data_IF_915603943762
#
_entry.id   IF_915603943762
#
_cell.length_a   1.000
_cell.length_b   1.000
_cell.length_c   1.000
_cell.angle_alpha   90.00
_cell.angle_beta   90.00
_cell.angle_gamma   90.00
#
_symmetry.space_group_name_H-M   'P 1'
#
loop_
_entity.id
_entity.type
_entity.pdbx_description
1 polymer ?
#
# COMPACT_ATOMS: atom_id res chain seq x y z
N UNK A 1 -5.13 0.01 33.47
CA UNK A 1 -4.45 0.09 31.79
C UNK A 1 -4.88 -1.00 31.52
N UNK A 2 -4.83 -1.74 29.99
CA UNK A 2 -5.54 -2.90 29.54
C UNK A 2 -4.24 -2.92 28.99
N UNK A 3 -4.06 -3.87 28.85
CA UNK A 3 -2.78 -4.80 28.24
C UNK A 3 -3.16 -4.56 27.34
N UNK A 4 -2.04 -4.06 26.00
CA UNK A 4 -2.26 -3.96 24.30
C UNK A 4 -2.22 -5.70 23.73
N UNK A 5 -3.17 -5.41 22.98
CA UNK A 5 -3.34 -6.84 22.20
C UNK A 5 -2.12 -7.02 21.85
N UNK A 6 -1.53 -8.30 21.47
CA UNK A 6 -0.15 -8.90 20.83
C UNK A 6 -0.87 -9.76 19.83
N UNK A 7 -0.40 -9.79 18.63
CA UNK A 7 -1.05 -10.07 17.48
C UNK A 7 0.14 -11.19 17.32
N UNK A 8 -0.23 -11.94 16.45
CA UNK A 8 0.58 -13.59 15.25
C UNK A 8 0.71 -12.92 14.38
N UNK A 9 1.62 -13.48 13.94
CA UNK A 9 1.62 -13.67 12.55
C UNK A 9 1.19 -14.53 11.36
N UNK A 10 0.45 -14.45 10.01
CA UNK A 10 0.07 -15.81 9.48
C UNK A 10 0.54 -16.23 8.72
N UNK A 11 1.15 -17.70 8.93
CA UNK A 11 2.23 -18.47 7.91
C UNK A 11 1.49 -19.98 7.96
N UNK A 12 1.58 -20.08 6.46
CA UNK A 12 1.35 -21.55 6.32
C UNK A 12 -0.41 -21.98 6.80
N UNK A 13 -1.24 -20.72 6.06
CA UNK A 13 -2.56 -21.25 6.71
C UNK A 13 -3.37 -21.38 8.20
N UNK A 14 -2.27 -21.10 8.73
CA UNK A 14 -2.63 -20.82 10.24
C UNK A 14 -1.81 -19.56 10.85
N UNK A 15 -2.58 -18.62 12.44
CA UNK A 15 -1.66 -17.51 12.72
C UNK A 15 -0.57 -18.19 13.84
N UNK A 16 0.46 -17.61 13.87
CA UNK A 16 1.45 -18.40 14.77
C UNK A 16 2.27 -17.31 15.58
N UNK A 17 2.09 -17.78 16.80
CA UNK A 17 2.23 -17.53 17.80
C UNK A 17 3.80 -17.19 18.14
N UNK A 18 4.24 -15.53 18.61
CA UNK A 18 5.48 -15.40 18.56
C UNK A 18 6.05 -15.72 19.37
N UNK A 19 7.51 -16.30 19.41
CA UNK A 19 8.14 -16.75 20.54
C UNK A 19 8.91 -16.30 20.41
N UNK A 20 9.20 -14.41 20.25
CA UNK A 20 10.54 -13.97 20.59
C UNK A 20 10.26 -12.94 21.58
N UNK A 21 11.08 -12.52 22.41
CA UNK A 21 10.90 -11.41 23.80
C UNK A 21 11.09 -9.88 22.85
N UNK A 22 11.05 -9.47 21.72
CA UNK A 22 10.99 -7.77 21.02
C UNK A 22 9.82 -8.13 20.45
N UNK A 23 9.08 -6.82 20.76
CA UNK A 23 7.39 -6.76 20.31
C UNK A 23 8.35 -4.83 19.52
N UNK A 24 7.14 -4.71 18.36
CA UNK A 24 6.80 -3.04 18.07
C UNK A 24 5.20 -2.58 18.69
N UNK A 25 5.40 -1.68 19.22
CA UNK A 25 4.22 -0.64 19.69
C UNK A 25 3.46 -0.23 18.10
N UNK A 26 2.63 -0.60 18.32
CA UNK A 26 1.27 0.25 17.15
C UNK A 26 0.63 1.37 18.35
N UNK A 27 1.32 2.72 17.25
CA UNK A 27 0.63 3.93 18.10
C UNK A 27 -0.08 4.65 17.20
N UNK A 28 -1.64 5.00 17.93
CA UNK A 28 -2.27 5.77 17.51
C UNK A 28 -1.84 7.21 17.24
N UNK A 29 -1.77 7.73 15.78
CA UNK A 29 -1.19 8.76 15.99
C UNK A 29 -2.07 10.66 16.12
N UNK A 30 -2.75 9.94 16.56
CA UNK A 30 -4.08 11.49 16.92
C UNK A 30 -3.79 11.32 18.59
N UNK A 31 -3.71 10.40 19.43
CA UNK A 31 -3.58 10.06 20.89
C UNK A 31 -2.19 9.83 21.48
N UNK A 32 -1.30 9.16 20.82
CA UNK A 32 0.16 8.67 21.08
C UNK A 32 -0.34 7.32 21.78
N UNK A 33 -1.09 6.97 22.25
CA UNK A 33 -1.00 5.69 22.65
C UNK A 33 -1.31 4.78 21.76
N UNK A 34 -0.32 3.78 22.70
CA UNK A 34 0.17 2.09 22.38
C UNK A 34 -1.69 1.56 22.37
N UNK A 35 -2.04 1.35 21.24
CA UNK A 35 -3.49 0.68 20.67
C UNK A 35 -3.20 -1.29 20.52
N UNK A 36 -1.60 -1.11 20.25
CA UNK A 36 -1.39 -3.18 20.14
C UNK A 36 0.11 -3.05 20.11
N UNK A 37 0.44 -4.28 19.80
CA UNK A 37 1.59 -5.08 19.88
C UNK A 37 1.70 -5.63 18.63
N UNK A 38 3.12 -5.92 17.51
CA UNK A 38 3.30 -7.10 16.45
C UNK A 38 4.34 -7.34 17.02
N UNK A 39 4.86 -8.39 16.33
CA UNK A 39 6.28 -9.02 16.74
C UNK A 39 7.48 -8.21 15.94
N UNK A 40 8.50 -7.99 16.68
CA UNK A 40 10.14 -7.79 16.02
C UNK A 40 10.20 -8.71 15.34
N UNK A 41 9.46 -9.34 14.29
CA UNK A 41 9.79 -10.32 13.40
C UNK A 41 11.71 -10.06 12.77
N UNK A 42 12.03 -11.55 12.97
CA UNK A 42 13.37 -11.90 12.06
C UNK A 42 13.52 -12.70 10.55
N UNK A 43 14.75 -12.50 9.99
CA UNK A 43 14.71 -13.10 8.96
C UNK A 43 14.41 -14.32 8.50
N UNK A 44 14.63 -15.05 10.11
CA UNK A 44 14.16 -16.68 9.73
C UNK A 44 12.82 -16.93 9.57
N UNK A 45 11.58 -15.89 10.42
CA UNK A 45 10.43 -15.62 10.22
C UNK A 45 10.07 -15.35 8.54
N UNK A 46 10.50 -14.60 8.19
CA UNK A 46 10.61 -14.28 6.88
C UNK A 46 11.44 -15.61 5.80
N UNK A 47 11.75 -16.26 6.22
CA UNK A 47 12.17 -17.55 5.51
C UNK A 47 11.32 -18.62 5.84
N UNK A 48 10.44 -18.75 6.65
CA UNK A 48 9.65 -20.17 6.77
C UNK A 48 8.52 -19.77 5.99
N UNK A 49 8.04 -18.23 5.93
CA UNK A 49 6.94 -17.80 5.43
C UNK A 49 7.00 -18.34 3.50
N UNK A 50 8.63 -17.89 3.39
CA UNK A 50 9.04 -17.75 1.71
C UNK A 50 8.93 -19.51 1.46
N UNK A 51 9.42 -20.06 2.76
CA UNK A 51 9.34 -21.72 2.42
C UNK A 51 8.08 -22.10 2.14
N UNK A 52 6.61 -21.65 3.11
CA UNK A 52 5.50 -21.74 2.79
C UNK A 52 5.15 -21.60 1.37
N UNK A 53 5.05 -20.33 1.11
CA UNK A 53 4.68 -20.08 -0.25
C UNK A 53 4.97 -20.64 -1.37
N UNK A 54 6.77 -21.39 -1.14
CA UNK A 54 7.21 -22.31 -2.49
C UNK A 54 6.73 -23.75 -2.47
N UNK A 55 6.11 -24.37 -1.14
CA UNK A 55 5.54 -25.51 -0.90
C UNK A 55 4.29 -25.68 -1.57
N UNK A 56 3.61 -23.94 -1.68
CA UNK A 56 2.32 -24.12 -2.18
C UNK A 56 2.33 -23.53 -3.98
N UNK A 57 3.29 -23.10 -4.19
CA UNK A 57 3.09 -22.33 -5.37
C UNK A 57 2.85 -23.29 -6.71
N UNK A 58 3.30 -24.62 -6.60
CA UNK A 58 3.21 -25.59 -7.95
C UNK A 58 1.74 -26.13 -7.75
N UNK A 59 0.74 -26.27 -6.98
CA UNK A 59 -0.59 -26.19 -6.38
C UNK A 59 -1.50 -25.36 -6.93
N UNK A 60 -0.94 -23.84 -6.30
CA UNK A 60 -1.70 -22.85 -7.00
C UNK A 60 -2.02 -22.55 -8.19
N UNK A 61 -0.72 -22.50 -8.59
CA UNK A 61 -0.71 -22.29 -10.38
C UNK A 61 -1.24 -23.29 -11.14
N UNK A 62 -1.43 -24.66 -11.02
CA UNK A 62 -1.88 -25.96 -11.28
C UNK A 62 -3.44 -25.64 -11.31
N UNK A 63 -4.16 -24.86 -10.57
CA UNK A 63 -5.55 -24.17 -10.66
C UNK A 63 -5.63 -23.59 -11.97
N UNK A 64 -7.09 -23.81 -12.57
CA UNK A 64 -7.21 -23.14 -13.87
C UNK A 64 -7.86 -21.50 -13.15
N UNK A 65 -7.39 -20.32 -13.81
CA UNK A 65 -7.50 -19.02 -13.28
C UNK A 65 -9.00 -18.76 -12.72
N UNK A 66 -9.63 -19.21 -13.38
CA UNK A 66 -11.48 -19.35 -12.90
C UNK A 66 -11.72 -19.50 -11.82
N UNK A 67 -10.83 -20.52 -10.95
CA UNK A 67 -11.04 -21.04 -9.76
C UNK A 67 -10.03 -20.21 -8.68
N UNK A 68 -8.92 -19.90 -9.31
CA UNK A 68 -7.90 -18.64 -8.49
C UNK A 68 -8.77 -17.12 -8.66
N UNK A 69 -9.80 -16.92 -9.24
CA UNK A 69 -10.99 -15.99 -9.37
C UNK A 69 -11.86 -16.05 -8.25
N UNK A 70 -12.05 -17.21 -8.20
CA UNK A 70 -13.24 -17.44 -7.26
C UNK A 70 -12.91 -17.45 -5.62
N UNK A 71 -11.74 -17.39 -5.00
CA UNK A 71 -10.59 -17.42 -4.34
C UNK A 71 -10.76 -15.79 -3.73
N UNK A 72 -10.68 -14.96 -4.74
CA UNK A 72 -10.23 -13.49 -4.88
C UNK A 72 -11.64 -12.85 -4.62
N UNK A 73 -12.93 -13.40 -5.02
CA UNK A 73 -14.30 -12.84 -4.96
C UNK A 73 -14.70 -13.24 -3.46
N UNK A 74 -14.30 -14.37 -2.80
CA UNK A 74 -14.35 -15.00 -1.46
C UNK A 74 -14.06 -13.55 -1.05
N UNK A 75 -12.85 -13.62 -0.96
CA UNK A 75 -11.70 -12.59 -0.45
C UNK A 75 -12.40 -10.93 -0.20
N UNK A 76 -12.93 -10.60 -1.34
CA UNK A 76 -13.81 -9.42 -1.50
C UNK A 76 -15.15 -9.00 -1.06
N UNK A 77 -15.81 -10.25 -1.03
CA UNK A 77 -17.14 -10.55 0.01
C UNK A 77 -16.72 -10.10 1.25
N UNK A 78 -15.72 -11.27 1.76
CA UNK A 78 -15.39 -11.35 3.26
C UNK A 78 -14.82 -9.54 3.84
N UNK A 79 -14.41 -8.85 2.99
CA UNK A 79 -14.10 -6.97 3.20
C UNK A 79 -14.91 -6.49 3.01
N UNK A 80 -16.41 -6.84 1.99
CA UNK A 80 -17.48 -6.01 2.26
C UNK A 80 -18.69 -6.14 3.75
N UNK A 81 -18.39 -7.74 4.08
CA UNK A 81 -18.96 -7.64 5.31
C UNK A 81 -18.58 -6.94 6.77
N UNK A 82 -17.06 -6.49 6.33
CA UNK A 82 -16.00 -6.04 8.07
C UNK A 82 -15.54 -4.57 7.03
N UNK A 83 -16.34 -3.79 6.30
CA UNK A 83 -15.82 -2.40 6.15
C UNK A 83 -16.04 -1.71 7.14
N UNK A 84 -16.74 -1.56 8.02
CA UNK A 84 -16.99 -0.67 9.76
C UNK A 84 -15.75 -0.87 10.21
N UNK A 85 -15.10 -2.37 11.29
CA UNK A 85 -14.42 -3.17 11.58
C UNK A 85 -13.05 -2.32 11.10
N UNK A 86 -12.48 -2.82 10.07
CA UNK A 86 -11.67 -2.59 9.04
C UNK A 86 -11.47 -1.17 8.90
N UNK A 87 -12.10 -0.27 8.66
CA UNK A 87 -12.26 1.46 8.45
C UNK A 87 -11.95 1.57 9.96
N UNK A 88 -12.60 1.37 10.96
CA UNK A 88 -12.11 1.37 12.27
C UNK A 88 -10.63 1.41 12.62
N UNK A 89 -9.88 0.02 12.30
CA UNK A 89 -8.64 -0.04 12.24
C UNK A 89 -7.68 1.07 11.82
N UNK A 90 -7.98 0.91 10.74
CA UNK A 90 -7.31 2.30 9.42
C UNK A 90 -7.35 3.82 10.26
N UNK A 91 -8.05 4.04 11.05
CA UNK A 91 -8.91 5.65 11.73
C UNK A 91 -7.65 5.26 12.74
N UNK A 92 -7.68 4.27 13.74
CA UNK A 92 -6.75 3.99 14.59
C UNK A 92 -5.19 4.24 14.67
N UNK A 93 -5.19 3.50 13.70
CA UNK A 93 -3.66 3.22 13.71
C UNK A 93 -2.64 4.21 12.59
N UNK A 94 -3.69 4.66 11.38
CA UNK A 94 -3.37 5.58 10.34
C UNK A 94 -3.50 6.87 10.31
N UNK A 95 -4.41 7.12 11.75
CA UNK A 95 -4.72 8.97 12.08
C UNK A 95 -5.47 9.06 10.39
N UNK A 96 -6.00 8.18 9.57
CA UNK A 96 -7.19 8.72 8.47
C UNK A 96 -8.72 9.33 8.59
N UNK A 97 -8.87 9.90 8.25
CA UNK A 97 -10.33 10.48 8.34
C UNK A 97 -11.53 9.26 8.12
N UNK A 98 -12.37 9.21 9.05
CA UNK A 98 -13.36 7.62 9.02
C UNK A 98 -13.94 7.30 7.67
N UNK A 99 -14.03 8.64 6.48
CA UNK A 99 -14.95 8.70 4.74
C UNK A 99 -13.84 8.02 4.37
N UNK A 100 -12.43 8.72 4.51
CA UNK A 100 -11.68 8.16 3.18
C UNK A 100 -10.87 6.52 3.87
N UNK A 101 -11.09 6.02 5.18
CA UNK A 101 -10.85 5.17 5.23
C UNK A 101 -11.62 3.88 4.73
N UNK A 102 -13.05 3.98 4.91
CA UNK A 102 -14.12 3.31 4.05
C UNK A 102 -14.25 3.16 2.85
N UNK A 103 -13.75 4.30 2.66
CA UNK A 103 -13.61 4.24 0.51
C UNK A 103 -12.39 3.23 0.39
N UNK A 104 -11.11 3.55 1.28
CA UNK A 104 -10.03 2.76 1.12
C UNK A 104 -10.65 0.95 1.25
N UNK A 105 -11.62 0.48 1.71
CA UNK A 105 -12.07 -0.93 2.41
C UNK A 105 -12.70 -1.23 1.23
N UNK A 106 -13.83 -0.43 0.62
CA UNK A 106 -14.08 -0.79 -0.07
C UNK A 106 -13.85 -0.33 -1.94
N UNK A 107 -13.30 0.19 -2.43
CA UNK A 107 -11.76 0.50 -2.90
C UNK A 107 -11.11 -0.89 -3.14
N UNK A 108 -10.65 -1.38 -2.04
CA UNK A 108 -9.68 -2.64 -2.05
C UNK A 108 -10.52 -3.93 -2.60
N UNK A 109 -12.04 -4.45 -2.28
CA UNK A 109 -12.85 -5.05 -2.51
C UNK A 109 -12.90 -4.68 -3.83
N UNK A 110 -13.79 -3.76 -4.82
CA UNK A 110 -13.96 -3.50 -6.15
C UNK A 110 -12.49 -3.72 -6.97
N UNK A 111 -11.54 -3.31 -6.45
CA UNK A 111 -9.84 -3.85 -6.94
C UNK A 111 -9.72 -5.37 -7.36
N UNK A 112 -10.06 -5.78 -6.00
CA UNK A 112 -9.85 -7.60 -5.96
C UNK A 112 -10.71 -7.67 -7.28
N UNK A 113 -12.31 -7.52 -7.28
CA UNK A 113 -13.18 -7.79 -7.88
C UNK A 113 -12.63 -7.37 -9.60
N UNK A 114 -12.43 -6.67 -9.59
CA UNK A 114 -11.48 -5.85 -11.24
C UNK A 114 -10.82 -7.21 -11.67
N UNK A 115 -9.30 -7.59 -10.43
CA UNK A 115 -8.53 -8.41 -10.99
C UNK A 115 -9.00 -10.06 -10.98
N UNK A 116 -9.87 -10.21 -10.76
CA UNK A 116 -11.01 -11.66 -10.55
C UNK A 116 -11.19 -11.48 -11.94
N UNK A 117 -12.19 -10.48 -12.42
CA UNK A 117 -12.61 -10.53 -13.73
C UNK A 117 -11.67 -10.43 -15.13
N UNK A 118 -10.35 -10.33 -14.70
CA UNK A 118 -9.35 -11.07 -15.63
C UNK A 118 -8.99 -12.43 -16.03
N UNK A 119 -9.71 -13.30 -15.50
CA UNK A 119 -9.36 -14.74 -15.34
C UNK A 119 -9.71 -15.35 -16.32
N UNK A 120 -10.64 -14.91 -17.37
CA UNK A 120 -10.54 -15.20 -18.86
C UNK A 120 -9.84 -14.40 -19.95
N UNK A 121 -9.49 -13.11 -19.67
CA UNK A 121 -8.51 -12.22 -20.14
C UNK A 121 -7.12 -12.36 -20.70
N UNK A 122 -6.57 -13.31 -19.36
CA UNK A 122 -5.12 -13.55 -19.39
C UNK A 122 -4.59 -14.31 -20.24
N UNK A 123 -4.76 -14.08 -21.62
CA UNK A 123 -4.54 -15.37 -22.94
C UNK A 123 -3.28 -15.22 -22.83
N UNK A 124 -2.84 -16.49 -24.22
CA UNK A 124 -1.40 -16.48 -24.92
C UNK A 124 -1.46 -15.62 -25.99
N UNK A 125 -0.53 -16.30 -27.05
CA UNK A 125 -0.69 -15.76 -28.36
C UNK A 125 -0.35 -17.32 -29.13
N UNK A 126 -0.77 -17.01 -30.44
CA UNK A 126 -0.51 -17.86 -31.38
C UNK A 126 0.18 -16.71 -32.48
N UNK A 127 1.71 -16.79 -32.68
CA UNK A 127 2.27 -16.21 -34.10
C UNK A 127 2.57 -17.11 -35.11
N UNK A 128 2.62 -16.32 -35.92
CA UNK A 128 2.92 -17.66 -37.24
C UNK A 128 4.60 -16.86 -37.59
N UNK A 129 5.41 -18.07 -37.89
CA UNK A 129 6.45 -18.36 -37.78
C UNK A 129 6.82 -18.24 -39.44
N UNK A 130 8.19 -17.24 -39.35
CA UNK A 130 9.14 -17.38 -40.63
C UNK A 130 9.28 -18.68 -41.82
N UNK A 131 9.43 -19.60 -40.96
CA UNK A 131 9.38 -20.88 -41.27
C UNK A 131 8.10 -21.59 -41.79
N UNK A 132 8.01 -22.84 -42.84
CA UNK A 132 7.07 -23.24 -43.66
C UNK A 132 6.76 -24.05 -41.92
N UNK A 133 5.53 -24.89 -41.77
CA UNK A 133 5.17 -25.37 -41.52
C UNK A 133 5.80 -25.80 -39.40
N UNK A 134 5.93 -24.31 -39.45
CA UNK A 134 6.64 -24.11 -37.70
C UNK A 134 5.21 -22.82 -37.27
N UNK A 135 4.71 -23.47 -36.26
CA UNK A 135 3.90 -21.78 -35.37
C UNK A 135 4.81 -21.97 -33.79
N UNK A 136 4.51 -20.56 -33.49
CA UNK A 136 5.09 -20.02 -31.73
C UNK A 136 4.20 -19.63 -31.28
N UNK A 137 3.89 -20.27 -30.16
CA UNK A 137 2.91 -20.78 -29.28
C UNK A 137 3.48 -20.00 -28.24
N UNK A 138 3.04 -18.87 -27.81
CA UNK A 138 3.24 -18.32 -26.37
C UNK A 138 2.39 -18.26 -24.97
N UNK A 139 2.78 -18.77 -24.11
CA UNK A 139 2.39 -19.08 -22.79
C UNK A 139 2.44 -17.98 -21.29
N UNK A 140 1.36 -17.46 -20.86
CA UNK A 140 1.69 -17.06 -19.83
C UNK A 140 2.06 -17.61 -18.40
N UNK A 141 2.84 -17.93 -17.91
CA UNK A 141 3.00 -18.08 -16.59
C UNK A 141 3.09 -17.77 -15.14
N UNK A 142 2.96 -18.50 -14.22
CA UNK A 142 3.71 -17.55 -13.05
C UNK A 142 4.92 -17.52 -12.70
N UNK A 143 5.32 -16.56 -12.52
CA UNK A 143 6.27 -16.20 -11.92
C UNK A 143 7.16 -17.31 -10.56
N UNK A 144 6.16 -17.28 -9.60
CA UNK A 144 6.98 -18.23 -8.57
C UNK A 144 6.24 -17.41 -7.33
N UNK A 145 7.41 -17.58 -6.48
CA UNK A 145 6.73 -16.55 -5.07
C UNK A 145 7.00 -15.48 -4.98
N UNK A 146 6.08 -14.49 -4.89
CA UNK A 146 6.12 -13.02 -4.70
C UNK A 146 6.28 -12.67 -3.20
N UNK A 147 6.92 -11.35 -2.84
CA UNK A 147 6.74 -10.81 -1.88
C UNK A 147 6.22 -9.15 -2.07
N UNK A 148 5.29 -8.70 -1.05
CA UNK A 148 4.63 -7.35 -1.10
C UNK A 148 4.91 -6.61 -0.06
N UNK A 149 6.08 -5.59 -0.03
CA UNK A 149 6.43 -4.92 0.99
C UNK A 149 5.35 -2.94 0.73
N UNK A 150 4.99 -3.49 2.36
CA UNK A 150 3.63 -1.97 1.98
C UNK A 150 3.91 -0.92 3.19
N UNK A 151 3.65 0.04 2.35
CA UNK A 151 3.60 1.64 3.57
C UNK A 151 2.58 1.52 4.19
N UNK A 152 2.14 2.56 5.04
CA UNK A 152 1.07 2.94 5.92
C UNK A 152 0.60 3.85 5.44
N UNK A 153 0.24 4.30 4.96
CA UNK A 153 -0.71 5.03 3.96
C UNK A 153 -1.79 4.91 3.26
N UNK A 154 -1.83 4.22 2.60
CA UNK A 154 -2.90 3.47 2.31
C UNK A 154 -2.90 1.65 2.34
N UNK A 155 -3.02 1.64 4.09
CA UNK A 155 -1.97 0.44 3.94
C UNK A 155 -3.17 -1.10 3.74
N UNK A 156 -4.10 -0.83 3.54
CA UNK A 156 -5.19 -2.40 3.30
C UNK A 156 -5.48 -2.29 1.79
N UNK A 157 -5.50 -0.97 1.08
CA UNK A 157 -5.72 -0.92 -0.31
C UNK A 157 -4.36 -1.65 -0.60
N UNK A 158 -3.12 -1.34 -0.59
CA UNK A 158 -1.66 -2.39 -1.10
C UNK A 158 -1.92 -3.35 -0.71
N UNK A 159 -2.67 -3.94 0.06
CA UNK A 159 -3.00 -5.39 0.22
C UNK A 159 -3.25 -6.09 -0.92
N UNK A 160 -4.28 -5.43 -1.50
CA UNK A 160 -4.89 -5.93 -2.40
C UNK A 160 -4.46 -5.64 -4.35
N UNK A 161 -3.42 -4.66 -3.94
CA UNK A 161 -2.97 -4.16 -4.90
C UNK A 161 -1.54 -5.53 -5.79
N UNK A 162 -0.78 -5.58 -4.63
CA UNK A 162 -0.29 -6.66 -4.58
C UNK A 162 -0.98 -8.25 -4.88
N UNK A 163 -1.28 -8.51 -4.37
CA UNK A 163 -2.03 -9.88 -4.01
C UNK A 163 -2.97 -10.23 -4.91
N UNK A 164 -3.86 -9.28 -5.07
CA UNK A 164 -4.76 -9.53 -6.16
C UNK A 164 -4.42 -10.42 -7.69
N UNK A 165 -3.71 -9.38 -8.38
CA UNK A 165 -2.99 -9.74 -9.02
C UNK A 165 -1.84 -11.19 -9.11
N UNK A 166 -1.23 -11.03 -8.14
CA UNK A 166 0.01 -12.30 -7.65
C UNK A 166 -1.09 -13.69 -7.98
N UNK A 167 -2.44 -13.65 -7.19
CA UNK A 167 -2.73 -15.09 -7.26
C UNK A 167 -3.53 -15.23 -8.29
N UNK A 168 -4.38 -14.13 -8.89
CA UNK A 168 -4.50 -14.63 -10.18
C UNK A 168 -3.92 -14.78 -11.30
N UNK A 169 -3.04 -14.40 -11.34
CA UNK A 169 -1.80 -14.98 -12.08
C UNK A 169 -1.15 -16.26 -11.65
N UNK A 170 -1.65 -17.38 -10.82
CA UNK A 170 -0.76 -17.85 -10.54
C UNK A 170 0.49 -18.15 -9.68
N UNK A 171 0.79 -16.81 -9.06
CA UNK A 171 1.65 -16.60 -7.74
C UNK A 171 1.16 -17.06 -6.80
N UNK A 172 2.12 -17.29 -5.52
CA UNK A 172 2.27 -17.04 -4.27
C UNK A 172 2.39 -15.86 -3.13
N UNK A 173 2.28 -15.23 -2.54
CA UNK A 173 2.49 -14.18 -2.00
C UNK A 173 3.08 -14.48 -0.44
N UNK A 174 3.88 -13.08 0.06
CA UNK A 174 4.68 -13.23 1.23
C UNK A 174 4.37 -11.58 1.48
N UNK A 175 3.33 -11.41 1.94
CA UNK A 175 3.25 -9.54 2.98
C UNK A 175 3.94 -9.29 3.70
N UNK A 176 4.45 -8.36 3.75
CA UNK A 176 5.04 -7.44 5.30
C UNK A 176 4.14 -6.03 5.15
N UNK A 177 3.64 -6.07 5.74
CA UNK A 177 2.90 -4.37 6.18
C UNK A 177 4.21 -3.22 6.88
N UNK A 178 3.75 -1.96 6.72
CA UNK A 178 4.21 -1.23 7.56
C UNK A 178 4.32 -1.91 9.24
N UNK A 179 5.67 -1.10 10.01
CA UNK A 179 4.96 -1.32 11.62
C UNK A 179 4.40 -0.58 11.82
N UNK A 180 3.79 0.81 11.29
CA UNK A 180 2.85 1.37 11.86
C UNK A 180 1.83 1.89 11.28
N UNK A 181 1.37 0.43 10.83
CA UNK A 181 -0.33 0.32 10.12
C UNK A 181 -0.39 -1.11 9.81
N UNK A 182 -0.28 -1.98 10.97
CA UNK A 182 -0.03 -3.65 10.76
C UNK A 182 -1.33 -4.58 10.84
N UNK A 183 -2.36 -3.33 11.54
CA UNK A 183 -3.50 -4.25 12.79
C UNK A 183 -4.94 -4.73 11.21
N UNK A 184 -4.95 -3.54 10.33
CA UNK A 184 -5.59 -3.74 9.08
C UNK A 184 -4.93 -5.30 8.42
N UNK A 185 -3.42 -5.22 8.40
CA UNK A 185 -3.40 -6.48 7.46
C UNK A 185 -3.39 -7.83 8.15
N UNK A 186 -3.98 -7.72 9.80
CA UNK A 186 -4.04 -8.94 10.11
C UNK A 186 -5.21 -8.85 10.04
N UNK A 187 -6.33 -8.16 10.09
CA UNK A 187 -7.62 -8.41 9.80
C UNK A 187 -8.17 -8.82 8.43
N UNK A 188 -7.42 -8.68 7.44
CA UNK A 188 -7.08 -9.29 6.13
C UNK A 188 -6.71 -10.60 6.16
N UNK A 189 -5.32 -10.80 7.24
CA UNK A 189 -5.17 -12.42 7.15
C UNK A 189 -6.77 -13.04 8.11
N UNK A 190 -7.14 -12.86 9.09
CA UNK A 190 -8.13 -13.33 9.77
C UNK A 190 -9.42 -13.76 8.65
N UNK A 191 -9.57 -13.13 7.12
CA UNK A 191 -10.68 -12.89 6.29
C UNK A 191 -10.57 -14.55 5.55
N UNK A 192 -8.81 -14.08 5.16
CA UNK A 192 -8.24 -15.30 4.52
C UNK A 192 -8.23 -16.67 4.76
N UNK A 193 -8.55 -16.51 6.77
CA UNK A 193 -8.07 -17.96 7.41
C UNK A 193 -9.49 -18.47 6.91
N UNK A 194 -10.85 -17.72 7.69
CA UNK A 194 -11.88 -17.61 7.50
C UNK A 194 -12.36 -18.71 6.84
N UNK A 195 -11.97 -18.02 4.95
CA UNK A 195 -12.71 -18.44 3.37
C UNK A 195 -11.94 -19.92 3.52
N UNK A 196 -10.86 -19.97 4.47
CA UNK A 196 -9.63 -21.52 3.99
C UNK A 196 -9.19 -21.12 3.04
N UNK A 197 -8.78 -20.06 2.68
CA UNK A 197 -7.58 -20.08 1.10
C UNK A 197 -6.55 -21.23 1.38
N UNK A 198 -5.82 -21.29 0.28
CA UNK A 198 -4.72 -23.10 0.62
C UNK A 198 -4.03 -22.29 1.66
N UNK A 199 -3.28 -23.70 2.21
CA UNK A 199 -1.94 -22.92 3.26
C UNK A 199 -0.90 -22.78 2.28
N UNK A 200 -0.22 -21.90 2.48
CA UNK A 200 1.10 -21.27 1.94
C UNK A 200 0.76 -20.12 0.73
N UNK A 201 -0.27 -20.10 0.08
CA UNK A 201 -0.77 -19.37 -1.00
C UNK A 201 -0.94 -17.61 -0.38
N UNK A 202 -1.01 -17.42 0.27
CA UNK A 202 -1.11 -15.89 1.13
C UNK A 202 -0.36 -16.13 2.85
N UNK A 203 0.85 -15.48 3.04
CA UNK A 203 1.78 -15.29 3.93
C UNK A 203 1.62 -13.67 4.89
N UNK A 204 1.70 -13.47 6.03
CA UNK A 204 1.46 -12.03 6.42
C UNK A 204 2.96 -12.60 7.82
N UNK A 205 4.28 -11.89 7.40
CA UNK A 205 5.16 -11.46 8.17
C UNK A 205 5.15 -10.06 8.65
N UNK A 206 5.45 -9.91 9.94
CA UNK A 206 5.86 -8.73 10.77
C UNK A 206 7.13 -8.67 11.21
N UNK A 207 7.06 -7.56 11.28
CA UNK A 207 8.60 -6.97 11.66
C UNK A 207 9.40 -5.72 10.95
N UNK A 208 10.60 -5.30 10.95
CA UNK A 208 11.31 -4.25 10.27
C UNK A 208 11.48 -4.21 9.21
N UNK A 209 11.64 -3.28 8.25
CA UNK A 209 12.25 -3.44 7.03
C UNK A 209 13.42 -4.11 6.78
N UNK A 210 14.48 -3.33 8.01
CA UNK A 210 15.74 -3.74 7.80
C UNK A 210 16.32 -5.62 8.06
N UNK A 211 15.29 -6.27 8.73
CA UNK A 211 15.40 -7.36 8.89
C UNK A 211 13.90 -8.15 8.04
N UNK A 212 13.26 -8.03 8.35
CA UNK A 212 12.21 -9.23 7.37
C UNK A 212 12.09 -8.71 6.12
N UNK A 213 12.06 -7.25 5.64
CA UNK A 213 12.09 -6.64 4.60
C UNK A 213 13.13 -6.89 3.58
N UNK A 214 14.21 -7.00 4.15
CA UNK A 214 15.65 -7.15 3.59
C UNK A 214 15.42 -8.40 3.14
N UNK A 215 15.15 -9.72 4.22
CA UNK A 215 14.96 -11.27 3.90
C UNK A 215 14.14 -11.40 2.24
N UNK A 216 12.77 -10.57 2.88
CA UNK A 216 11.85 -10.79 1.47
C UNK A 216 12.72 -10.44 0.45
N UNK A 217 13.24 -9.49 -0.06
CA UNK A 217 13.63 -8.66 -1.42
C UNK A 217 15.26 -9.87 -1.42
N UNK A 218 15.82 -10.14 -0.95
CA UNK A 218 17.35 -11.31 -0.86
C UNK A 218 17.42 -12.42 -1.08
N UNK A 219 16.31 -13.11 -0.81
CA UNK A 219 15.61 -14.85 -1.01
C UNK A 219 15.96 -15.17 -1.99
N UNK A 220 16.51 -15.97 -2.48
CA UNK A 220 16.88 -16.74 -3.96
C UNK A 220 15.53 -17.56 -4.13
N UNK A 221 14.53 -18.06 -3.63
CA UNK A 221 13.21 -18.15 -3.86
C UNK A 221 12.29 -17.23 -4.03
N UNK A 222 12.28 -16.12 -4.09
CA UNK A 222 11.66 -15.08 -4.88
C UNK A 222 11.75 -14.35 -5.79
N UNK A 223 10.54 -14.72 -7.05
CA UNK A 223 10.83 -14.57 -7.98
C UNK A 223 10.25 -12.79 -8.41
N UNK A 224 9.56 -12.58 -7.63
CA UNK A 224 9.23 -10.76 -7.46
C UNK A 224 9.39 -10.47 -6.60
N UNK A 225 9.85 -9.13 -6.07
CA UNK A 225 9.54 -8.05 -5.03
C UNK A 225 8.66 -7.06 -5.55
N UNK A 226 7.71 -7.28 -5.02
CA UNK A 226 6.81 -6.04 -5.37
C UNK A 226 6.77 -5.10 -3.95
N UNK A 227 6.76 -3.83 -3.81
CA UNK A 227 7.31 -2.49 -3.15
C UNK A 227 6.63 -1.69 -3.50
N UNK A 228 6.49 -0.54 -2.42
CA UNK A 228 5.54 0.44 -2.11
C UNK A 228 6.22 1.26 -0.92
N UNK A 229 6.73 2.31 -1.66
CA UNK A 229 7.39 3.39 -0.02
C UNK A 229 8.48 4.33 -0.51
N UNK A 230 9.13 4.65 0.55
CA UNK A 230 10.49 5.74 0.47
C UNK A 230 11.11 5.46 -1.01
N UNK A 231 11.74 6.11 -1.48
CA UNK A 231 13.25 6.13 -2.88
C UNK A 231 13.61 5.54 -1.80
N UNK A 232 14.81 5.71 -0.28
CA UNK A 232 15.57 5.41 0.11
C UNK A 232 15.22 4.04 0.65
N UNK A 233 14.10 3.14 1.07
CA UNK A 233 14.09 1.85 0.89
C UNK A 233 13.61 1.06 -0.50
N UNK A 234 12.78 1.76 -1.30
CA UNK A 234 13.53 1.56 -2.86
C UNK A 234 14.83 0.89 -3.25
N UNK A 235 16.00 2.38 -3.17
CA UNK A 235 17.38 1.59 -3.00
C UNK A 235 17.62 0.30 -2.29
N UNK A 236 17.14 0.30 -1.21
CA UNK A 236 17.32 -0.74 -0.34
C UNK A 236 17.47 -2.15 -1.04
N UNK A 237 16.21 -2.06 -1.15
CA UNK A 237 15.36 -3.57 -1.73
C UNK A 237 16.04 -3.51 -3.20
N UNK A 238 16.01 -3.07 -3.80
CA UNK A 238 16.80 -2.79 -4.90
C UNK A 238 18.33 -3.89 -5.35
N UNK A 239 18.71 -3.05 -4.36
CA UNK A 239 20.05 -3.78 -3.65
C UNK A 239 20.29 -4.68 -3.48
N UNK A 240 19.33 -5.57 -2.59
CA UNK A 240 18.78 -6.83 -1.99
C UNK A 240 18.74 -7.72 -2.83
N UNK A 241 17.74 -7.46 -4.49
CA UNK A 241 17.24 -7.90 -5.29
C UNK A 241 17.83 -8.20 -6.04
N UNK A 242 18.94 -7.86 -6.21
CA UNK A 242 20.41 -7.19 -7.58
C UNK A 242 21.27 -9.17 -7.17
N UNK A 243 21.40 -9.26 -5.88
CA UNK A 243 22.01 -10.60 -5.90
C UNK A 243 21.60 -11.77 -6.42
N UNK A 244 20.41 -11.62 -6.95
CA UNK A 244 19.61 -12.91 -7.38
C UNK A 244 18.84 -12.83 -8.61
N UNK A 245 19.38 -11.34 -9.39
CA UNK A 245 18.92 -10.64 -10.33
C UNK A 245 17.08 -10.96 -10.27
N UNK A 246 16.31 -10.79 -8.84
CA UNK A 246 14.93 -11.17 -8.66
C UNK A 246 14.39 -9.91 -9.35
N UNK A 247 13.17 -10.08 -10.04
CA UNK A 247 12.59 -8.82 -10.44
C UNK A 247 12.14 -7.98 -9.07
N UNK A 248 11.83 -6.51 -9.85
CA UNK A 248 11.50 -5.55 -9.06
C UNK A 248 10.24 -4.93 -9.09
N UNK A 249 9.19 -4.94 -8.53
CA UNK A 249 8.26 -3.46 -9.17
C UNK A 249 8.39 -2.50 -7.89
N UNK A 250 8.53 -1.39 -7.95
CA UNK A 250 8.52 0.04 -7.14
C UNK A 250 7.86 0.84 -7.42
N UNK A 251 6.80 1.30 -6.17
CA UNK A 251 5.99 2.43 -6.42
C UNK A 251 6.66 3.23 -5.58
N UNK A 252 7.28 3.97 -5.81
CA UNK A 252 7.76 5.03 -4.75
C UNK A 252 6.93 6.89 -4.48
N UNK A 253 7.73 7.27 -3.71
CA UNK A 253 7.53 8.73 -3.92
C UNK A 253 7.21 9.67 -5.17
N UNK A 254 6.27 10.33 -4.85
CA UNK A 254 6.42 11.28 -6.55
C UNK A 254 6.11 12.57 -6.15
N UNK A 255 6.39 13.98 -6.96
CA UNK A 255 6.37 15.66 -7.21
C UNK A 255 4.87 15.79 -8.27
N UNK A 256 4.18 15.45 -7.84
CA UNK A 256 3.21 15.28 -8.92
C UNK A 256 2.49 16.68 -9.29
N UNK A 257 2.44 17.04 -10.85
CA UNK A 257 2.24 18.64 -11.15
C UNK A 257 0.76 18.70 -11.45
N UNK A 258 0.30 19.78 -10.46
CA UNK A 258 -1.30 20.32 -11.23
C UNK A 258 -1.12 21.55 -12.21
N UNK A 259 -2.24 21.56 -13.40
CA UNK A 259 -1.49 22.78 -14.50
C UNK A 259 -3.21 23.37 -14.12
N UNK A 260 -2.90 24.48 -14.47
CA UNK A 260 -4.39 25.13 -14.40
C UNK A 260 -4.23 26.66 -15.50
N UNK A 261 -4.75 26.29 -16.51
CA UNK A 261 -4.94 26.70 -17.58
C UNK A 261 -5.92 27.96 -17.38
N UNK A 262 -5.64 29.14 -18.22
CA UNK A 262 -6.10 30.66 -17.98
C UNK A 262 -8.02 30.77 -18.53
N UNK A 263 -8.07 29.59 -19.25
CA UNK A 263 -9.62 29.37 -19.53
C UNK A 263 -10.06 28.01 -18.82
N UNK A 264 -9.00 27.77 -17.48
CA UNK A 264 -10.05 26.71 -16.45
C UNK A 264 -10.85 27.19 -15.73
N UNK A 265 -11.69 26.48 -15.00
CA UNK A 265 -12.75 26.55 -14.09
C UNK A 265 -12.26 26.92 -12.91
N UNK A 266 -12.15 28.29 -12.02
CA UNK A 266 -11.41 28.57 -11.34
C UNK A 266 -12.02 28.19 -9.60
N UNK A 267 -12.97 27.74 -9.81
CA UNK A 267 -13.62 27.04 -8.14
C UNK A 267 -13.21 25.45 -8.08
N UNK A 268 -13.76 25.04 -9.30
CA UNK A 268 -13.22 23.94 -9.96
C UNK A 268 -11.92 23.61 -9.99
N UNK A 269 -11.31 24.34 -9.92
CA UNK A 269 -9.95 24.20 -10.11
C UNK A 269 -9.13 24.13 -8.41
N UNK A 270 -9.71 25.35 -7.69
CA UNK A 270 -9.42 25.00 -6.46
C UNK A 270 -9.66 24.12 -5.57
N UNK A 271 -11.16 23.62 -5.23
CA UNK A 271 -11.19 22.16 -4.95
C UNK A 271 -10.70 21.43 -5.46
N UNK A 272 -10.40 20.88 -6.62
CA UNK A 272 -9.59 19.58 -6.76
C UNK A 272 -8.21 19.71 -6.33
N UNK A 273 -7.32 20.53 -6.42
CA UNK A 273 -6.12 20.83 -5.86
C UNK A 273 -6.15 21.22 -4.17
N UNK A 274 -7.14 21.66 -3.47
CA UNK A 274 -7.33 21.06 -2.37
C UNK A 274 -7.63 19.92 -1.81
N UNK A 275 -8.38 19.08 -2.54
CA UNK A 275 -8.85 17.59 -2.40
C UNK A 275 -7.61 17.08 -2.32
N UNK A 276 -7.37 17.08 -3.60
CA UNK A 276 -5.68 16.65 -3.84
C UNK A 276 -4.56 16.66 -2.53
N UNK A 277 -4.31 17.78 -2.21
CA UNK A 277 -3.71 18.31 -0.82
C UNK A 277 -3.46 17.78 0.13
N UNK A 278 -4.93 17.56 0.38
CA UNK A 278 -5.23 17.37 2.07
C UNK A 278 -6.06 15.99 2.21
N UNK A 279 -5.91 14.92 1.16
CA UNK A 279 -6.38 13.61 1.02
C UNK A 279 -4.98 12.93 2.02
N UNK A 280 -5.40 12.30 3.29
CA UNK A 280 -4.89 11.92 4.05
C UNK A 280 -3.48 12.59 4.58
N UNK A 281 -3.74 13.76 4.70
CA UNK A 281 -2.74 14.59 5.74
C UNK A 281 -1.96 15.12 4.52
N UNK A 282 -2.17 14.96 3.26
CA UNK A 282 -0.88 14.93 2.05
C UNK A 282 0.18 14.30 1.97
N UNK A 283 -0.17 12.39 2.67
CA UNK A 283 0.61 12.33 2.87
C UNK A 283 0.13 10.74 1.93
N UNK A 284 0.31 11.34 0.31
CA UNK A 284 0.15 10.15 -0.63
C UNK A 284 0.85 10.62 -1.88
N UNK A 285 1.61 9.67 -2.57
CA UNK A 285 2.27 9.68 -3.54
C UNK A 285 1.79 10.12 -4.71
N UNK A 286 0.90 10.49 -4.77
CA UNK A 286 -0.14 11.38 -5.79
C UNK A 286 -0.89 12.61 -5.47
N UNK A 287 -0.38 13.24 -4.49
CA UNK A 287 -1.02 14.43 -4.23
C UNK A 287 -0.34 15.43 -5.04
N UNK A 288 -1.18 16.58 -5.55
CA UNK A 288 -0.33 17.66 -6.17
C UNK A 288 0.77 18.71 -5.06
N UNK A 289 1.36 18.24 -5.43
CA UNK A 289 2.85 19.07 -4.99
C UNK A 289 3.35 20.65 -5.92
N UNK A 290 3.45 20.47 -6.49
CA UNK A 290 3.69 21.55 -7.57
C UNK A 290 2.49 21.35 -8.53
N UNK A 291 2.49 23.17 -8.14
CA UNK A 291 0.74 23.95 -8.60
C UNK A 291 1.57 24.93 -9.85
N UNK A 292 1.19 24.30 -11.15
CA UNK A 292 2.03 25.02 -12.29
C UNK A 292 0.17 26.48 -12.34
N UNK A 293 0.63 27.51 -12.55
CA UNK A 293 -0.83 28.42 -13.12
C UNK A 293 -0.32 29.67 -14.27
N UNK A 294 -1.40 28.72 -15.10
CA UNK A 294 -1.01 30.20 -16.13
C UNK A 294 -1.00 31.75 -15.81
N UNK A 295 -0.41 32.77 -16.33
CA UNK A 295 -0.04 34.07 -15.64
C UNK A 295 -1.37 34.78 -15.59
N UNK A 296 -2.46 34.92 -16.69
CA UNK A 296 -3.76 35.30 -16.84
C UNK A 296 -4.88 34.95 -16.01
N UNK A 297 -4.77 33.77 -15.18
CA UNK A 297 -5.28 33.70 -13.80
C UNK A 297 -4.54 33.04 -12.54
N UNK A 298 -3.30 33.60 -12.51
CA UNK A 298 -2.57 33.45 -11.30
C UNK A 298 -3.12 34.30 -10.37
N UNK A 299 -3.17 35.37 -10.28
CA UNK A 299 -3.54 36.19 -8.80
C UNK A 299 -4.54 35.67 -8.29
N UNK A 300 -6.18 35.43 -9.09
CA UNK A 300 -7.10 34.97 -8.63
C UNK A 300 -6.86 34.00 -8.26
N UNK A 301 -6.40 32.35 -9.03
CA UNK A 301 -6.20 31.60 -8.43
C UNK A 301 -5.42 31.19 -6.82
N UNK A 302 -4.51 32.00 -7.23
CA UNK A 302 -3.40 31.57 -5.24
C UNK A 302 -4.27 32.62 -4.56
N UNK A 303 -4.98 33.69 -5.03
CA UNK A 303 -5.81 34.22 -3.43
C UNK A 303 -6.97 33.36 -3.19
N UNK A 304 -7.80 32.59 -3.77
CA UNK A 304 -8.60 31.82 -3.68
C UNK A 304 -8.28 30.31 -3.20
N UNK A 305 -7.45 29.72 -3.62
CA UNK A 305 -6.29 28.58 -2.97
C UNK A 305 -6.18 29.02 -1.59
N UNK A 306 -5.49 29.92 -1.31
CA UNK A 306 -4.95 30.79 0.10
C UNK A 306 -6.30 30.59 1.27
N UNK A 307 -7.74 31.06 0.77
CA UNK A 307 -8.26 31.24 1.23
C UNK A 307 -9.02 29.82 1.49
N UNK A 308 -9.15 29.08 0.20
CA UNK A 308 -10.12 27.12 0.87
C UNK A 308 -8.56 26.72 1.22
N UNK A 309 -7.52 26.87 1.31
CA UNK A 309 -6.52 25.91 2.30
C UNK A 309 -6.90 26.63 3.92
N UNK A 310 -6.65 27.63 3.95
CA UNK A 310 -7.36 27.76 5.36
C UNK A 310 -8.53 27.22 5.87
N UNK A 311 -9.15 27.24 5.34
CA UNK A 311 -10.70 27.22 5.49
C UNK A 311 -10.72 25.42 6.12
N UNK A 312 -9.54 24.82 5.71
CA UNK A 312 -9.59 23.56 5.72
C UNK A 312 -9.32 22.61 7.09
N UNK A 313 -10.78 22.15 7.44
CA UNK A 313 -10.31 21.63 9.18
C UNK A 313 -10.03 20.36 9.12
N UNK A 314 -9.06 20.22 10.59
CA UNK A 314 -8.15 19.23 10.91
C UNK A 314 -8.11 18.83 12.01
N UNK A 315 -8.15 17.60 12.82
CA UNK A 315 -8.20 16.87 14.17
C UNK A 315 -8.21 15.39 14.38
N UNK A 316 -8.62 14.81 15.46
CA UNK A 316 -8.66 13.96 16.04
C UNK A 316 -9.79 13.15 15.15
N UNK A 317 -9.68 12.12 13.77
CA UNK A 317 -10.69 11.71 13.57
C UNK A 317 -11.60 10.31 14.19
N UNK A 318 -11.34 10.15 15.00
CA UNK A 318 -12.20 9.40 16.14
C UNK A 318 -13.12 10.31 17.13
N UNK A 319 -12.84 11.30 17.11
CA UNK A 319 -13.55 12.95 18.01
C UNK A 319 -14.69 13.48 16.92
N UNK A 320 -14.02 13.80 15.75
CA UNK A 320 -14.68 14.76 14.68
C UNK A 320 -14.96 13.85 13.37
N UNK A 321 -15.76 14.05 13.12
CA UNK A 321 -16.07 13.98 11.51
C UNK A 321 -16.37 14.78 10.76
N UNK A 322 -16.36 16.36 10.93
CA UNK A 322 -16.11 17.27 10.19
C UNK A 322 -14.88 18.23 9.52
N UNK A 323 -14.21 16.92 9.95
CA UNK A 323 -12.48 17.49 9.25
C UNK A 323 -11.79 16.74 7.87
N UNK A 324 -11.05 17.52 7.10
CA UNK A 324 -10.43 16.86 6.03
C UNK A 324 -9.23 16.60 5.81
N UNK A 325 -8.56 16.06 7.46
CA UNK A 325 -7.26 16.28 8.00
C UNK A 325 -6.93 15.54 9.27
N UNK A 326 -6.99 14.73 9.03
CA UNK A 326 -6.00 14.01 10.56
C UNK A 326 -4.73 14.07 10.73
N UNK A 327 -4.17 13.39 11.75
CA UNK A 327 -2.09 13.74 12.32
C UNK A 327 -1.60 13.35 11.07
N UNK A 328 -0.33 13.55 11.65
CA UNK A 328 0.74 13.32 10.41
C UNK A 328 0.96 11.71 11.35
N UNK A 329 1.61 10.63 10.42
CA UNK A 329 1.70 9.62 10.99
C UNK A 329 2.66 9.46 11.83
N UNK A 330 3.43 9.76 12.73
CA UNK A 330 4.71 9.97 13.62
C UNK A 330 5.07 11.26 13.73
N UNK A 331 5.97 11.57 14.87
CA UNK A 331 6.83 12.63 15.40
C UNK A 331 7.69 12.97 13.74
N UNK A 332 8.17 11.94 13.57
CA UNK A 332 9.25 11.98 12.75
C UNK A 332 9.07 12.42 11.43
N UNK A 333 7.69 12.30 10.91
CA UNK A 333 7.17 12.88 10.01
C UNK A 333 7.05 14.43 10.12
N UNK A 334 6.61 14.34 11.36
CA UNK A 334 6.35 16.40 11.90
C UNK A 334 7.76 17.08 11.50
N UNK A 335 8.24 16.27 12.07
CA UNK A 335 9.79 16.95 12.24
C UNK A 335 10.12 17.40 10.72
N UNK A 336 10.29 16.47 10.08
CA UNK A 336 10.32 16.51 8.68
C UNK A 336 9.69 17.79 8.02
N UNK A 337 8.34 17.87 7.92
CA UNK A 337 7.67 18.86 7.60
C UNK A 337 7.88 20.28 8.10
N UNK A 338 8.00 20.36 9.36
CA UNK A 338 8.60 21.66 10.02
C UNK A 338 9.77 22.12 9.59
N UNK A 339 11.10 21.23 9.20
CA UNK A 339 12.46 21.35 8.54
C UNK A 339 12.34 22.07 7.26
N UNK A 340 11.10 21.82 6.62
CA UNK A 340 11.12 21.93 5.20
C UNK A 340 10.23 23.44 5.24
N UNK A 341 9.13 23.72 5.94
CA UNK A 341 8.26 24.80 5.96
C UNK A 341 9.63 25.90 6.53
N UNK A 342 10.54 25.53 7.42
CA UNK A 342 11.08 26.73 7.89
C UNK A 342 12.34 27.22 7.20
N UNK A 343 12.89 25.76 6.21
CA UNK A 343 13.54 26.40 5.11
C UNK A 343 12.96 26.81 4.34
N UNK A 344 11.92 26.50 3.75
CA UNK A 344 11.34 27.56 2.76
C UNK A 344 11.43 28.82 3.39
N UNK A 345 10.71 29.11 4.44
CA UNK A 345 10.44 30.22 5.11
C UNK A 345 12.11 31.35 4.89
N UNK A 346 12.91 30.45 5.13
CA UNK A 346 14.24 31.86 5.48
C UNK A 346 15.05 31.44 4.35
N UNK A 347 15.21 30.62 3.48
CA UNK A 347 15.62 30.81 1.81
C UNK A 347 14.86 31.88 0.99
N UNK A 348 13.65 32.23 1.66
CA UNK A 348 12.49 33.06 0.95
C UNK A 348 12.72 32.28 -0.77
N UNK A 349 12.36 30.86 -0.79
CA UNK A 349 12.33 30.29 -2.27
C UNK A 349 10.72 30.69 -2.77
N UNK A 350 10.67 32.07 -2.56
CA UNK A 350 9.41 31.94 -3.55
C UNK A 350 10.33 32.02 -4.77
N UNK A 351 9.89 30.97 -5.55
CA UNK A 351 9.91 30.29 -7.11
C UNK A 351 9.23 31.52 -7.67
N UNK A 352 9.90 32.65 -8.12
CA UNK A 352 9.25 33.24 -9.22
C UNK A 352 9.23 33.06 -10.60
N UNK A 353 8.15 33.45 -11.51
CA UNK A 353 8.27 33.31 -12.34
C UNK A 353 9.61 33.22 -13.38
N UNK A 354 10.20 34.25 -13.31
CA UNK A 354 11.62 34.40 -13.48
C UNK A 354 12.51 33.00 -13.58
N UNK A 355 12.25 32.16 -12.64
CA UNK A 355 13.19 31.24 -12.58
C UNK A 355 12.82 29.84 -13.18
N UNK A 356 11.01 29.61 -13.76
CA UNK A 356 10.89 28.82 -14.50
C UNK A 356 11.37 29.55 -15.99
#
# INVERSE_FOLDING_TARGET
MTVPVQHPMYIDGQFVAWQGDAWIDVINPATEEVISRIPDGSAEDARKAIDAADRAQAGWEALPAIERASWLRKISAGIRERVSEISALIVAEGGKIQQLAEVEVNFTADYIDYMAEWARRYEGEIIQSDRPGENILVFKRALGVTTGILPWNFPFFLIARKLAPALLTGNTIVIKPSEFTPNNAIAFAKIVDEIGLPKGVFNLVLGRGETVGQELAGNPKVAMVSMTGSVGAGEKIMAAAAKNITKVGLELGGKAPAIVMDDADLELAVKAIVDSRVINTGQVCNCAERVYVQKGIYDRFVNRLGEAMKAVQFGNPAERTDIAMGPLINAAALERVEHKAVSYTHLRAHETLANL
#
